data_IF_221316016423
#
_entry.id   IF_221316016423
#
_cell.length_a   1.000
_cell.length_b   1.000
_cell.length_c   1.000
_cell.angle_alpha   90.00
_cell.angle_beta   90.00
_cell.angle_gamma   90.00
#
_symmetry.space_group_name_H-M   'P 1'
#
loop_
_entity.id
_entity.type
_entity.pdbx_description
1 polymer ?
#
# COMPACT_ATOMS: atom_id res chain seq x y z
N UNK A 1 43.70 14.39 -20.68
CA UNK A 1 42.97 13.53 -21.91
C UNK A 1 42.00 12.85 -21.41
N UNK A 2 41.18 12.38 -22.17
CA UNK A 2 39.19 12.01 -21.92
C UNK A 2 39.70 10.47 -20.76
N UNK A 3 38.62 10.42 -20.16
CA UNK A 3 37.99 8.88 -19.94
C UNK A 3 36.63 8.81 -20.70
N UNK A 4 36.84 8.28 -21.09
CA UNK A 4 35.70 7.51 -21.88
C UNK A 4 34.20 6.99 -20.86
N UNK A 5 33.24 7.09 -21.83
CA UNK A 5 32.17 6.16 -20.12
C UNK A 5 32.11 5.48 -20.56
N UNK A 6 32.84 4.66 -20.22
CA UNK A 6 32.71 2.89 -20.26
C UNK A 6 31.90 2.17 -19.66
N UNK A 7 30.78 1.98 -20.21
CA UNK A 7 29.65 1.50 -19.15
C UNK A 7 29.89 -0.06 -18.95
N UNK A 8 30.66 0.07 -18.07
CA UNK A 8 30.79 -1.31 -17.04
C UNK A 8 29.43 -1.71 -16.80
N UNK A 9 29.46 -2.82 -16.51
CA UNK A 9 28.53 -3.87 -16.11
C UNK A 9 28.62 -3.98 -15.08
N UNK A 10 28.18 -3.68 -13.70
CA UNK A 10 28.39 -3.51 -12.48
C UNK A 10 28.18 -5.05 -11.75
N UNK A 11 29.14 -5.28 -11.84
CA UNK A 11 29.58 -7.01 -11.03
C UNK A 11 29.42 -6.73 -10.06
N UNK A 12 28.27 -6.91 -9.32
CA UNK A 12 28.09 -7.24 -7.62
C UNK A 12 28.42 -8.22 -7.14
N UNK A 13 29.03 -8.33 -5.92
CA UNK A 13 29.27 -8.92 -5.77
C UNK A 13 29.02 -9.31 -3.71
N UNK A 14 28.54 -10.34 -3.80
CA UNK A 14 27.74 -10.38 -2.16
C UNK A 14 28.46 -10.21 -1.17
N UNK A 15 27.94 -8.47 -0.25
CA UNK A 15 28.30 -8.26 0.68
C UNK A 15 29.15 -8.80 2.02
N UNK A 16 28.45 -10.28 1.89
CA UNK A 16 29.14 -10.94 2.70
C UNK A 16 30.25 -10.97 2.73
N UNK A 17 30.88 -10.91 1.18
CA UNK A 17 32.55 -11.10 0.93
C UNK A 17 33.33 -10.36 1.38
N UNK A 18 32.95 -9.20 1.08
CA UNK A 18 33.92 -7.80 1.31
C UNK A 18 33.80 -7.82 2.66
N UNK A 19 34.91 -8.21 3.24
CA UNK A 19 35.39 -8.56 4.66
C UNK A 19 36.07 -7.53 5.29
N UNK A 20 36.41 -6.72 3.95
CA UNK A 20 37.77 -5.63 4.22
C UNK A 20 37.27 -4.04 3.71
N UNK A 21 36.55 -3.77 3.42
CA UNK A 21 35.24 -2.51 3.15
C UNK A 21 35.80 -1.89 4.63
N UNK A 22 35.96 -0.74 4.52
CA UNK A 22 36.13 0.34 5.81
C UNK A 22 34.61 1.05 5.54
N UNK A 23 33.61 1.40 6.20
CA UNK A 23 32.53 1.27 6.26
C UNK A 23 32.71 2.81 5.68
N UNK A 24 32.22 3.41 4.26
CA UNK A 24 31.77 4.86 4.26
C UNK A 24 31.76 5.75 5.15
N UNK A 25 32.12 7.05 5.57
CA UNK A 25 31.64 8.10 6.46
C UNK A 25 30.64 8.81 5.41
N UNK A 26 29.52 9.34 5.94
CA UNK A 26 28.70 10.06 5.55
C UNK A 26 29.03 11.37 5.57
N UNK A 27 29.30 11.79 4.75
CA UNK A 27 29.60 13.97 4.89
C UNK A 27 28.93 14.29 4.05
N UNK A 28 27.71 13.69 3.01
CA UNK A 28 26.99 14.62 2.05
C UNK A 28 25.64 15.30 2.75
N UNK A 29 25.47 14.52 3.79
CA UNK A 29 24.53 15.30 5.01
C UNK A 29 24.93 16.51 5.78
N UNK A 30 24.85 17.44 5.66
CA UNK A 30 25.85 18.69 6.72
C UNK A 30 24.28 18.51 8.28
N UNK A 31 23.14 18.51 7.84
CA UNK A 31 22.07 18.39 8.86
C UNK A 31 20.85 17.94 8.34
N UNK A 32 19.74 17.60 9.30
CA UNK A 32 17.80 17.40 8.98
C UNK A 32 17.08 17.88 9.80
N UNK A 33 15.93 17.72 9.67
CA UNK A 33 14.92 18.28 10.62
C UNK A 33 13.66 18.00 9.99
N UNK A 34 13.07 17.27 10.90
CA UNK A 34 11.16 17.31 10.73
C UNK A 34 10.48 18.81 10.62
N UNK A 35 9.67 19.10 9.75
CA UNK A 35 9.29 20.58 9.38
C UNK A 35 7.60 20.56 9.20
N UNK A 36 6.79 20.52 9.60
CA UNK A 36 5.56 20.97 10.05
C UNK A 36 5.05 21.78 8.73
N UNK A 37 3.42 20.97 7.98
CA UNK A 37 3.15 22.02 7.06
C UNK A 37 0.99 22.26 7.57
N UNK A 38 0.39 23.16 7.30
CA UNK A 38 -0.58 23.03 7.15
C UNK A 38 -1.66 22.65 6.37
N UNK A 39 -2.83 21.90 5.84
CA UNK A 39 -3.79 22.04 4.94
C UNK A 39 -3.73 23.31 4.44
N UNK A 40 -3.80 23.16 2.92
CA UNK A 40 -3.63 25.20 1.65
C UNK A 40 -5.62 25.31 1.99
N UNK A 41 -6.37 24.86 2.29
CA UNK A 41 -7.65 24.89 2.72
C UNK A 41 -8.59 24.15 3.88
N UNK A 42 -9.23 25.40 4.37
CA UNK A 42 -10.22 24.68 5.22
C UNK A 42 -10.64 23.18 5.35
N UNK A 43 -10.35 22.42 6.44
CA UNK A 43 -10.35 21.00 6.96
C UNK A 43 -12.39 20.75 6.21
N UNK A 44 -12.87 20.49 5.97
CA UNK A 44 -14.26 19.98 5.53
C UNK A 44 -14.89 18.36 5.70
N UNK A 45 -15.86 17.98 6.29
CA UNK A 45 -15.90 16.61 6.17
C UNK A 45 -16.53 15.97 4.81
N UNK A 46 -16.79 16.63 3.58
CA UNK A 46 -16.95 16.17 2.03
C UNK A 46 -15.75 16.23 1.03
N UNK A 47 -14.53 16.92 0.97
CA UNK A 47 -13.61 17.74 0.91
C UNK A 47 -12.29 17.15 0.78
N UNK A 48 -11.22 17.45 -0.25
CA UNK A 48 -10.30 16.63 0.36
C UNK A 48 -9.72 17.38 0.94
N UNK A 49 -8.47 17.51 1.43
CA UNK A 49 -7.13 17.80 1.99
C UNK A 49 -6.43 17.88 1.17
N UNK A 50 -5.87 19.18 1.18
CA UNK A 50 -4.85 19.47 0.55
C UNK A 50 -3.11 20.47 1.46
N UNK A 51 -2.28 19.58 0.81
CA UNK A 51 -0.85 20.22 1.57
C UNK A 51 0.59 20.58 0.59
N UNK A 52 0.62 21.68 0.17
CA UNK A 52 1.64 22.40 -0.46
C UNK A 52 3.43 22.14 -0.01
N UNK A 53 3.81 21.42 -0.38
CA UNK A 53 5.08 21.44 0.18
C UNK A 53 6.38 21.96 -0.79
N UNK A 54 6.72 23.34 -0.16
CA UNK A 54 7.27 24.21 -1.11
C UNK A 54 9.02 23.96 -1.63
N UNK A 55 9.33 23.52 -2.85
CA UNK A 55 10.55 23.32 -2.92
C UNK A 55 11.51 24.87 -3.07
N UNK A 56 11.11 25.64 -2.80
CA UNK A 56 12.24 27.27 -2.76
C UNK A 56 13.35 27.39 -2.22
N UNK A 57 13.57 26.17 -1.43
CA UNK A 57 15.13 25.96 -0.81
C UNK A 57 15.72 25.52 -1.91
N UNK A 58 17.24 26.15 -1.86
CA UNK A 58 18.14 25.59 -2.91
C UNK A 58 19.17 24.81 -2.52
N UNK A 59 19.06 24.60 -1.17
CA UNK A 59 20.21 24.36 0.17
C UNK A 59 19.50 22.81 0.40
N UNK A 60 18.24 22.55 0.66
CA UNK A 60 17.56 21.53 1.33
C UNK A 60 16.78 20.91 -0.10
N UNK A 61 17.14 18.94 0.31
CA UNK A 61 16.31 18.14 -0.10
C UNK A 61 15.40 17.62 0.68
N UNK A 62 13.98 16.89 0.04
CA UNK A 62 13.61 16.16 1.05
C UNK A 62 14.11 14.52 1.41
N UNK A 63 14.23 14.65 2.50
CA UNK A 63 14.23 13.12 3.02
C UNK A 63 12.82 12.30 2.42
N UNK A 64 12.53 11.64 1.59
CA UNK A 64 11.29 11.26 1.44
C UNK A 64 10.92 10.35 2.17
N UNK A 65 11.98 9.42 2.62
CA UNK A 65 11.53 8.29 3.43
C UNK A 65 11.07 8.58 5.11
N UNK A 66 10.98 9.82 4.96
CA UNK A 66 10.66 10.20 6.47
C UNK A 66 9.33 11.48 6.51
N UNK A 67 8.33 11.44 5.35
CA UNK A 67 7.53 12.13 5.47
C UNK A 67 6.58 11.18 6.18
N UNK A 68 5.32 11.95 6.72
CA UNK A 68 4.18 11.50 7.97
C UNK A 68 2.64 12.23 8.09
N UNK A 69 1.98 11.93 7.91
CA UNK A 69 0.40 12.72 8.31
C UNK A 69 0.10 12.56 9.61
N UNK A 70 -0.41 13.37 10.30
CA UNK A 70 -0.62 13.54 11.89
C UNK A 70 -2.21 14.18 11.33
N UNK A 71 -3.06 13.35 12.15
CA UNK A 71 -4.28 13.35 12.47
C UNK A 71 -4.97 13.62 13.71
N UNK A 72 -5.67 14.66 13.77
CA UNK A 72 -6.43 14.78 15.15
C UNK A 72 -7.94 14.51 14.60
N UNK A 73 -9.07 13.38 15.17
CA UNK A 73 -9.95 12.94 14.57
C UNK A 73 -10.95 12.60 15.75
N UNK A 74 -12.50 12.59 15.48
CA UNK A 74 -13.66 12.21 16.21
C UNK A 74 -14.68 11.25 16.03
N UNK A 75 -15.01 10.47 16.77
CA UNK A 75 -15.88 10.19 16.35
C UNK A 75 -17.40 10.39 16.86
N UNK A 76 -18.46 10.98 16.02
CA UNK A 76 -19.75 11.46 16.32
C UNK A 76 -20.94 10.62 16.35
N UNK A 77 -21.28 10.19 17.43
CA UNK A 77 -22.75 9.07 17.58
C UNK A 77 -23.50 9.90 18.19
N UNK A 78 -24.64 9.82 17.14
CA UNK A 78 -25.91 10.16 17.67
C UNK A 78 -26.83 9.78 18.95
N UNK A 79 -27.21 10.66 19.71
CA UNK A 79 -27.86 10.36 21.26
C UNK A 79 -29.33 9.53 20.82
N UNK A 80 -29.35 8.35 20.53
CA UNK A 80 -30.56 7.26 20.34
C UNK A 80 -30.84 7.20 21.81
N UNK A 81 -32.15 7.45 21.93
CA UNK A 81 -33.38 6.96 23.34
C UNK A 81 -32.52 6.35 24.12
N UNK A 82 -32.82 6.75 25.56
CA UNK A 82 -32.13 6.00 26.79
C UNK A 82 -32.75 4.78 26.82
N UNK A 83 -33.94 4.19 26.68
CA UNK A 83 -34.79 2.94 26.41
C UNK A 83 -33.77 2.09 25.33
N UNK A 84 -33.17 2.72 24.72
CA UNK A 84 -32.40 1.99 23.62
C UNK A 84 -30.99 1.88 23.79
N UNK A 85 -30.50 0.81 24.20
CA UNK A 85 -29.09 0.32 23.95
C UNK A 85 -28.04 1.27 23.07
N UNK A 86 -27.59 1.55 23.44
CA UNK A 86 -26.20 3.05 22.33
C UNK A 86 -25.64 1.56 21.38
N UNK A 87 -26.08 2.32 20.34
CA UNK A 87 -25.24 1.41 19.07
C UNK A 87 -23.43 1.15 19.08
N UNK A 88 -23.27 0.10 19.55
CA UNK A 88 -21.64 -0.32 19.43
C UNK A 88 -20.97 0.10 17.75
N UNK A 89 -20.30 1.24 17.68
CA UNK A 89 -19.94 1.30 16.40
C UNK A 89 -18.19 2.24 16.95
N UNK A 90 -17.32 1.54 15.79
CA UNK A 90 -15.92 1.81 16.31
C UNK A 90 -14.97 2.06 15.06
N UNK A 91 -13.76 2.24 14.89
CA UNK A 91 -13.06 2.03 13.47
C UNK A 91 -13.02 1.03 12.73
N UNK A 92 -12.46 0.69 11.39
CA UNK A 92 -11.97 -0.69 11.09
C UNK A 92 -10.25 -0.69 11.09
N UNK A 93 -9.94 -1.41 11.31
CA UNK A 93 -8.55 -1.66 11.57
C UNK A 93 -7.61 -1.29 10.28
N UNK A 94 -6.30 -0.55 10.82
CA UNK A 94 -5.52 0.31 10.16
C UNK A 94 -6.65 2.11 9.88
N UNK A 95 -6.88 2.34 10.67
CA UNK A 95 -7.93 3.63 11.07
C UNK A 95 -7.49 4.62 9.59
N UNK A 96 -6.16 5.37 10.50
CA UNK A 96 -5.55 6.40 9.51
C UNK A 96 -5.86 6.72 8.07
N UNK A 97 -5.33 5.39 7.41
CA UNK A 97 -5.22 4.86 6.34
C UNK A 97 -6.49 4.48 5.50
N UNK A 98 -7.50 4.38 6.09
CA UNK A 98 -8.82 3.97 5.61
C UNK A 98 -9.86 5.10 5.34
N UNK A 99 -9.50 6.24 6.23
CA UNK A 99 -10.35 7.31 6.09
C UNK A 99 -10.15 8.47 4.65
N UNK A 100 -9.04 7.35 3.77
CA UNK A 100 -8.64 8.05 2.66
C UNK A 100 -8.84 7.14 1.48
N UNK A 101 -10.03 7.37 0.52
CA UNK A 101 -10.09 6.62 -0.57
C UNK A 101 -8.81 6.65 -1.84
N UNK A 102 -8.33 8.19 -1.50
CA UNK A 102 -6.88 8.22 -2.89
C UNK A 102 -6.15 8.79 -1.94
N UNK A 103 -4.68 8.69 -2.22
CA UNK A 103 -3.64 9.55 -2.01
C UNK A 103 -2.45 9.68 -2.99
N UNK A 104 -2.34 10.60 -3.25
CA UNK A 104 -1.33 11.05 -4.23
C UNK A 104 0.20 11.37 -4.26
N UNK A 105 1.22 10.30 -3.89
CA UNK A 105 2.46 11.42 -2.72
C UNK A 105 3.73 10.47 -2.53
N UNK A 106 4.38 10.79 -2.27
CA UNK A 106 5.90 10.51 -2.10
C UNK A 106 6.89 9.91 -0.61
N UNK A 107 7.59 9.11 -0.14
CA UNK A 107 8.32 8.19 0.84
C UNK A 107 8.15 6.61 1.12
N UNK A 108 8.77 6.15 1.25
CA UNK A 108 9.39 4.36 1.84
C UNK A 108 8.63 3.90 2.86
N UNK A 109 8.49 2.66 3.29
CA UNK A 109 7.64 2.32 4.61
C UNK A 109 9.08 1.75 5.15
N UNK A 110 8.91 0.93 6.44
CA UNK A 110 7.92 -0.22 7.12
C UNK A 110 8.25 -0.83 8.59
N UNK A 111 6.94 -0.68 9.62
CA UNK A 111 7.40 -0.52 11.02
C UNK A 111 5.87 -0.48 11.83
N UNK A 112 5.94 -2.22 11.46
CA UNK A 112 4.31 -2.76 11.99
C UNK A 112 3.99 -2.88 13.67
N UNK A 113 4.99 -3.91 14.32
CA UNK A 113 3.70 -4.25 15.36
C UNK A 113 3.64 -3.04 16.67
N UNK A 114 4.63 -1.80 16.52
CA UNK A 114 4.77 -0.80 17.19
C UNK A 114 4.53 0.47 16.89
N UNK A 115 5.06 0.91 15.80
CA UNK A 115 4.68 2.02 15.33
C UNK A 115 3.42 2.00 14.22
N UNK A 116 2.91 1.37 13.57
CA UNK A 116 1.33 1.13 13.23
C UNK A 116 0.22 1.14 14.40
N UNK A 117 0.56 0.72 16.03
CA UNK A 117 -0.33 1.45 16.50
C UNK A 117 -0.87 2.81 16.59
N UNK A 118 -0.17 3.85 16.25
CA UNK A 118 -0.26 5.10 16.35
C UNK A 118 -1.26 5.30 14.72
N UNK A 119 -1.50 4.24 14.20
CA UNK A 119 -2.37 4.52 12.84
C UNK A 119 -3.79 3.86 13.23
N UNK A 120 -3.80 2.84 14.56
CA UNK A 120 -4.76 1.98 15.29
C UNK A 120 -4.68 0.78 14.26
N UNK A 121 -3.10 0.28 13.56
CA UNK A 121 -3.43 -1.07 13.41
C UNK A 121 -3.40 -2.49 14.67
N UNK A 122 -4.29 -2.69 14.74
CA UNK A 122 -4.58 -4.14 15.93
C UNK A 122 -4.87 -5.35 14.43
N UNK A 123 -4.31 -6.25 15.59
CA UNK A 123 -4.41 -7.65 14.25
C UNK A 123 -6.09 -8.03 14.09
N UNK A 124 -6.89 -7.94 13.32
CA UNK A 124 -8.00 -8.48 13.23
C UNK A 124 -8.37 -9.64 14.04
N UNK A 125 -9.21 -10.13 14.72
CA UNK A 125 -9.59 -12.11 15.15
C UNK A 125 -9.77 -12.41 13.77
N UNK A 126 -9.07 -13.76 14.17
CA UNK A 126 -9.03 -14.76 12.30
C UNK A 126 -10.55 -14.94 12.92
N UNK A 127 -11.49 -14.99 11.92
CA UNK A 127 -12.74 -15.35 11.96
C UNK A 127 -13.65 -14.92 12.31
N UNK A 128 -13.43 -14.05 13.13
CA UNK A 128 -14.36 -12.99 14.14
C UNK A 128 -14.73 -11.39 13.53
N UNK A 129 -13.62 -11.09 12.05
CA UNK A 129 -13.44 -9.68 11.04
C UNK A 129 -14.39 -9.08 11.20
N UNK A 130 -16.01 -9.64 11.53
CA UNK A 130 -17.38 -9.24 11.22
C UNK A 130 -17.67 -9.34 12.13
N UNK A 131 -17.24 -8.84 13.38
CA UNK A 131 -18.01 -8.82 14.89
C UNK A 131 -17.50 -7.46 15.74
N UNK A 132 -18.42 -7.55 16.17
CA UNK A 132 -18.06 -5.76 16.93
C UNK A 132 -18.14 -6.35 18.35
N UNK A 133 -17.68 -7.33 18.76
CA UNK A 133 -17.94 -7.91 20.26
C UNK A 133 -16.57 -8.13 20.89
N UNK A 134 -16.32 -8.49 22.03
CA UNK A 134 -15.25 -8.66 22.50
C UNK A 134 -14.22 -10.37 21.64
N UNK A 135 -14.72 -11.01 21.15
CA UNK A 135 -14.42 -12.05 20.27
C UNK A 135 -13.71 -11.50 19.00
N UNK A 136 -13.69 -9.99 18.91
CA UNK A 136 -13.01 -9.27 18.15
C UNK A 136 -11.51 -8.37 18.87
N UNK A 137 -10.90 -8.77 19.49
CA UNK A 137 -9.98 -8.43 20.27
C UNK A 137 -9.15 -7.28 19.57
N UNK A 138 -8.67 -7.06 18.12
CA UNK A 138 -8.48 -6.33 17.07
C UNK A 138 -9.35 -4.58 17.20
N UNK A 139 -10.74 -5.09 16.93
CA UNK A 139 -11.88 -4.10 17.17
C UNK A 139 -11.71 -3.55 18.53
N UNK A 140 -12.08 -4.46 19.56
CA UNK A 140 -12.35 -3.93 21.11
C UNK A 140 -10.90 -3.06 21.65
N UNK A 141 -9.86 -3.29 20.97
CA UNK A 141 -8.62 -2.65 20.96
C UNK A 141 -8.65 -1.56 20.09
N UNK A 142 -9.29 -1.18 19.24
CA UNK A 142 -9.41 0.21 18.33
C UNK A 142 -10.35 1.19 19.40
N UNK A 143 -11.77 0.43 19.43
CA UNK A 143 -13.02 0.88 20.05
C UNK A 143 -12.48 1.77 21.56
N UNK A 144 -11.48 1.27 22.60
CA UNK A 144 -11.36 1.45 23.49
C UNK A 144 -10.55 2.99 23.14
N UNK A 145 -9.66 3.19 22.08
CA UNK A 145 -9.23 4.44 21.67
C UNK A 145 -10.19 5.50 21.15
N UNK A 146 -11.07 5.10 20.00
CA UNK A 146 -12.97 5.87 20.51
C UNK A 146 -13.77 6.54 21.52
N UNK A 147 -13.37 5.69 22.30
CA UNK A 147 -15.03 5.56 23.58
C UNK A 147 -14.98 6.68 23.50
N UNK A 148 -16.31 7.42 24.25
CA UNK A 148 -17.18 8.51 24.41
C UNK A 148 -16.86 9.72 23.82
N UNK A 149 -16.72 9.43 22.44
CA UNK A 149 -16.42 10.77 21.37
C UNK A 149 -15.06 11.43 21.78
N UNK A 150 -13.59 10.70 22.48
CA UNK A 150 -12.78 11.62 22.81
C UNK A 150 -12.15 11.83 21.14
N UNK A 151 -11.35 12.76 21.27
CA UNK A 151 -10.30 12.87 19.83
C UNK A 151 -9.35 12.41 19.84
N UNK A 152 -8.95 11.13 19.45
CA UNK A 152 -7.79 10.36 18.77
C UNK A 152 -7.10 10.83 18.00
N UNK A 153 -5.63 10.98 18.31
CA UNK A 153 -4.13 11.48 17.51
C UNK A 153 -3.76 10.44 17.28
N UNK A 154 -3.40 9.85 15.50
CA UNK A 154 -2.74 9.30 14.77
C UNK A 154 -1.99 10.26 14.15
N UNK A 155 -0.75 9.18 13.75
CA UNK A 155 0.65 9.68 13.02
C UNK A 155 0.91 8.62 12.49
N UNK A 156 1.73 8.38 11.05
CA UNK A 156 2.16 7.62 10.12
C UNK A 156 2.48 7.90 9.07
N UNK A 157 3.49 7.52 8.11
CA UNK A 157 3.64 7.40 6.84
C UNK A 157 2.19 7.51 6.17
N UNK A 158 2.59 8.44 4.87
CA UNK A 158 1.56 8.13 3.90
C UNK A 158 1.95 6.66 2.71
N UNK A 159 1.30 6.33 1.83
CA UNK A 159 1.44 5.04 1.35
C UNK A 159 0.62 5.30 -0.41
N UNK A 160 1.85 5.25 -1.60
CA UNK A 160 1.57 5.24 -3.13
C UNK A 160 3.04 4.96 -3.48
N UNK A 161 3.01 5.35 -4.86
CA UNK A 161 4.28 4.59 -5.53
C UNK A 161 5.37 5.41 -5.71
N UNK A 162 5.37 6.51 -6.52
CA UNK A 162 6.69 7.46 -6.36
C UNK A 162 6.56 7.25 -4.38
N UNK A 163 5.54 7.28 -3.35
CA UNK A 163 5.59 6.72 -2.54
C UNK A 163 7.37 5.78 -1.91
N UNK A 164 7.17 4.70 -2.47
CA UNK A 164 8.11 3.63 -1.76
C UNK A 164 10.08 3.57 -3.01
N UNK A 165 10.28 4.81 -2.96
CA UNK A 165 11.68 5.16 -3.25
C UNK A 165 12.57 6.06 -1.99
N UNK A 166 13.75 5.62 -2.27
CA UNK A 166 14.54 5.85 -1.30
C UNK A 166 15.80 6.79 -2.04
N UNK A 167 15.26 7.73 -2.71
CA UNK A 167 16.35 8.83 -3.35
C UNK A 167 15.33 10.15 -2.70
N UNK A 168 16.66 10.85 -2.57
CA UNK A 168 16.36 12.56 -2.11
C UNK A 168 15.91 13.46 -3.39
N UNK A 169 14.52 13.86 -3.18
CA UNK A 169 13.57 14.37 -4.02
C UNK A 169 14.91 16.01 -4.43
N UNK A 170 15.09 16.37 -6.11
CA UNK A 170 15.79 17.49 -6.45
C UNK A 170 15.35 19.13 -5.55
N UNK A 171 16.40 19.76 -5.22
CA UNK A 171 15.59 21.38 -4.34
C UNK A 171 15.34 22.23 -6.23
N UNK A 172 14.30 22.61 -6.22
CA UNK A 172 13.27 23.24 -6.64
C UNK A 172 12.47 22.39 -7.94
N UNK A 173 11.95 21.24 -7.09
CA UNK A 173 11.04 20.41 -7.42
C UNK A 173 9.66 21.00 -6.28
N UNK A 174 8.30 21.08 -7.14
CA UNK A 174 6.99 21.49 -6.28
C UNK A 174 6.54 19.95 -5.58
N UNK A 175 5.90 19.92 -4.53
CA UNK A 175 5.09 18.49 -4.23
C UNK A 175 3.68 18.99 -3.70
N UNK A 176 2.60 18.98 -4.43
CA UNK A 176 1.43 18.80 -4.12
C UNK A 176 0.74 17.78 -3.71
N UNK A 177 0.20 17.54 -2.60
CA UNK A 177 -0.74 16.10 -2.37
C UNK A 177 -2.21 16.53 -2.12
N UNK A 178 -2.70 15.39 -2.59
CA UNK A 178 -3.84 15.34 -2.67
C UNK A 178 -4.53 14.29 -1.71
N UNK A 179 -5.34 14.12 -0.78
CA UNK A 179 -5.86 13.50 0.24
C UNK A 179 -7.32 13.54 -0.23
N UNK A 180 -7.99 12.28 -1.14
CA UNK A 180 -9.74 11.98 -1.48
C UNK A 180 -10.29 11.38 -0.33
N UNK A 181 -11.34 11.86 0.66
CA UNK A 181 -12.22 10.89 1.77
C UNK A 181 -12.78 9.60 1.60
N UNK A 182 -12.50 8.92 2.40
CA UNK A 182 -13.36 7.76 1.76
C UNK A 182 -14.70 7.83 2.70
N UNK A 183 -15.92 6.77 1.84
CA UNK A 183 -17.12 6.87 2.88
C UNK A 183 -17.18 6.39 4.37
N UNK A 184 -17.77 7.11 5.06
CA UNK A 184 -17.61 6.70 6.58
C UNK A 184 -18.08 5.26 7.12
N UNK A 185 -19.09 4.43 6.12
CA UNK A 185 -18.96 3.18 6.22
C UNK A 185 -18.37 1.88 5.69
N UNK A 186 -17.22 2.76 4.91
CA UNK A 186 -16.00 2.14 4.89
C UNK A 186 -14.89 2.13 5.27
N UNK A 187 -14.73 2.97 6.94
CA UNK A 187 -13.52 2.98 7.92
C UNK A 187 -14.64 3.06 8.82
N UNK A 188 -15.67 2.72 8.97
CA UNK A 188 -15.99 2.63 10.56
C UNK A 188 -16.99 1.01 10.45
N UNK A 189 -17.28 0.48 11.46
CA UNK A 189 -17.82 -1.05 11.78
C UNK A 189 -18.57 -0.90 13.01
N UNK A 190 -19.80 -1.41 13.10
CA UNK A 190 -20.73 -1.33 14.25
C UNK A 190 -21.99 -1.92 13.72
N UNK A 191 -22.86 -2.10 14.92
CA UNK A 191 -23.95 -2.65 15.10
C UNK A 191 -25.37 -1.45 14.07
N UNK A 192 -24.99 -0.51 13.61
CA UNK A 192 -25.65 0.42 13.16
C UNK A 192 -25.05 1.73 12.62
N UNK A 193 -25.65 2.51 11.15
CA UNK A 193 -25.10 2.86 10.26
C UNK A 193 -24.64 4.27 10.89
N UNK A 194 -25.27 4.88 12.53
CA UNK A 194 -25.26 5.55 12.68
C UNK A 194 -23.69 6.81 13.17
N UNK A 195 -22.66 6.30 13.00
CA UNK A 195 -21.60 7.21 13.35
C UNK A 195 -21.06 8.06 11.73
N UNK A 196 -20.68 9.28 12.75
CA UNK A 196 -20.45 10.18 11.70
C UNK A 196 -18.55 10.26 11.57
N UNK A 197 -17.77 11.37 11.19
CA UNK A 197 -16.84 10.90 11.34
C UNK A 197 -15.98 12.46 11.00
N UNK A 198 -15.27 13.11 12.18
CA UNK A 198 -15.01 14.46 11.85
C UNK A 198 -13.59 14.50 12.35
N UNK A 199 -12.56 14.93 10.88
CA UNK A 199 -11.56 15.57 11.36
C UNK A 199 -11.29 16.39 11.80
N UNK A 200 -10.69 17.30 12.84
CA UNK A 200 -10.31 18.05 13.94
C UNK A 200 -9.33 19.13 13.44
N UNK A 201 -8.12 18.58 12.80
CA UNK A 201 -6.79 18.63 12.79
C UNK A 201 -6.10 17.75 11.57
N UNK A 202 -5.45 18.73 10.93
CA UNK A 202 -4.45 17.68 10.19
C UNK A 202 -2.99 18.24 9.69
N UNK A 203 -2.07 17.57 10.09
CA UNK A 203 -0.52 18.30 9.78
C UNK A 203 -0.02 17.44 8.54
N UNK A 204 1.11 18.03 8.11
CA UNK A 204 1.87 17.22 7.14
C UNK A 204 3.01 17.24 7.74
N UNK A 205 3.87 16.47 7.81
CA UNK A 205 5.52 16.67 8.18
C UNK A 205 6.37 16.12 7.56
N UNK A 206 7.30 16.74 7.00
CA UNK A 206 8.31 16.26 5.99
C UNK A 206 9.47 16.78 6.34
N UNK A 207 10.56 15.66 6.36
CA UNK A 207 12.13 15.81 7.03
C UNK A 207 12.98 16.83 5.16
N UNK A 208 13.08 17.64 5.66
CA UNK A 208 14.22 18.44 4.99
C UNK A 208 15.70 17.87 5.66
N UNK A 209 16.84 18.45 4.17
CA UNK A 209 17.92 17.98 4.66
C UNK A 209 18.81 18.80 3.87
N UNK A 210 19.83 19.22 4.68
CA UNK A 210 20.72 20.19 4.02
C UNK A 210 22.18 19.86 3.29
N UNK A 211 22.03 19.70 1.72
CA UNK A 211 22.97 19.43 1.00
C UNK A 211 24.27 20.27 0.72
N UNK A 212 25.59 19.39 0.65
CA UNK A 212 26.69 20.33 0.42
C UNK A 212 27.09 21.17 -0.74
N UNK A 213 27.53 22.10 -1.07
CA UNK A 213 27.47 22.96 -2.23
C UNK A 213 28.32 22.50 -3.36
N UNK A 214 29.37 20.97 -2.92
CA UNK A 214 29.65 20.48 -3.73
C UNK A 214 29.51 19.61 -4.75
N UNK A 215 28.24 18.56 -3.85
CA UNK A 215 27.43 17.55 -4.53
C UNK A 215 26.17 18.23 -5.08
N UNK A 216 25.78 19.40 -4.56
CA UNK A 216 24.84 20.41 -5.90
C UNK A 216 25.64 20.60 -6.75
N UNK A 217 26.61 21.43 -6.77
CA UNK A 217 27.39 21.32 -8.12
C UNK A 217 27.91 20.13 -9.09
N UNK A 218 28.13 19.38 -8.42
CA UNK A 218 28.07 17.79 -9.18
C UNK A 218 26.65 17.52 -9.52
N UNK A 219 25.15 17.61 -8.85
CA UNK A 219 24.13 16.93 -9.35
C UNK A 219 24.37 18.40 -10.79
N UNK A 220 23.73 19.81 -10.89
CA UNK A 220 23.61 20.28 -11.95
C UNK A 220 24.62 20.37 -12.88
N UNK A 221 25.89 19.66 -12.99
CA UNK A 221 27.20 19.61 -13.84
C UNK A 221 26.28 18.09 -14.55
N UNK A 222 25.80 17.14 -13.95
CA UNK A 222 25.24 15.59 -14.21
C UNK A 222 23.99 15.80 -15.26
N UNK A 223 23.12 16.86 -14.77
CA UNK A 223 21.63 16.89 -15.29
C UNK A 223 21.64 18.21 -16.81
N UNK A 224 23.25 18.23 -16.82
CA UNK A 224 23.42 19.04 -18.05
C UNK A 224 23.64 18.08 -19.03
N UNK A 225 24.02 16.79 -18.99
CA UNK A 225 24.11 15.85 -19.86
C UNK A 225 23.24 14.84 -19.75
N UNK A 226 22.28 14.42 -18.58
CA UNK A 226 21.35 13.53 -18.11
C UNK A 226 20.21 14.02 -17.23
N UNK A 227 18.98 12.63 -17.46
CA UNK A 227 18.28 13.15 -16.30
C UNK A 227 18.69 12.74 -15.06
N UNK A 228 17.86 13.18 -13.88
CA UNK A 228 17.80 12.92 -12.47
C UNK A 228 16.30 11.67 -12.64
N UNK A 229 16.61 10.11 -12.55
CA UNK A 229 16.30 9.10 -12.42
C UNK A 229 15.60 8.84 -11.02
N UNK A 230 14.37 8.53 -11.00
CA UNK A 230 13.55 8.01 -9.86
C UNK A 230 12.69 6.88 -10.26
N UNK A 231 13.50 5.60 -9.95
CA UNK A 231 12.50 4.42 -10.43
C UNK A 231 11.76 4.25 -9.12
N UNK A 232 10.73 4.02 -9.53
CA UNK A 232 9.35 3.61 -8.95
C UNK A 232 8.96 2.26 -8.84
N UNK A 233 7.92 1.73 -7.87
CA UNK A 233 6.82 0.83 -7.91
C UNK A 233 5.61 1.21 -7.78
N UNK A 234 4.74 1.24 -9.41
CA UNK A 234 4.00 1.76 -9.41
C UNK A 234 2.68 0.79 -9.14
N UNK A 235 1.23 0.96 -8.93
CA UNK A 235 0.20 -0.19 -8.17
C UNK A 235 -1.02 0.47 -9.33
N UNK A 236 -1.62 -0.64 -9.56
CA UNK A 236 -3.24 -0.54 -10.00
C UNK A 236 -4.20 -1.70 -9.42
N UNK A 237 -4.97 -1.22 -9.02
CA UNK A 237 -6.02 -2.25 -8.28
C UNK A 237 -7.36 -2.36 -9.04
N UNK A 238 -7.51 -3.33 -9.44
CA UNK A 238 -8.77 -3.74 -10.39
C UNK A 238 -9.86 -4.40 -9.69
N UNK A 239 -10.63 -3.89 -9.47
CA UNK A 239 -12.01 -4.35 -8.25
C UNK A 239 -13.10 -5.40 -10.04
N UNK A 240 -13.08 -6.52 -9.67
CA UNK A 240 -13.96 -7.36 -10.47
C UNK A 240 -15.24 -7.83 -9.63
N UNK A 241 -16.28 -7.47 -10.28
CA UNK A 241 -17.85 -8.25 -9.32
C UNK A 241 -17.83 -10.07 -10.09
N UNK A 242 -18.29 -10.28 -9.00
CA UNK A 242 -19.05 -11.92 -9.13
C UNK A 242 -19.94 -11.88 -8.98
N UNK A 243 -20.83 -11.96 -9.76
CA UNK A 243 -23.13 -12.07 -9.37
C UNK A 243 -22.54 -13.16 -8.36
N UNK A 244 -23.83 -13.37 -7.21
CA UNK A 244 -24.72 -13.99 -6.53
C UNK A 244 -24.88 -15.07 -7.53
N UNK A 245 -24.59 -16.89 -7.14
CA UNK A 245 -25.11 -17.95 -7.94
C UNK A 245 -23.90 -18.36 -9.15
N UNK A 246 -22.96 -17.88 -9.01
CA UNK A 246 -21.44 -17.81 -10.01
C UNK A 246 -20.84 -19.44 -9.03
N UNK A 247 -20.28 -20.12 -10.03
CA UNK A 247 -19.47 -21.31 -9.37
C UNK A 247 -18.41 -21.43 -10.20
N UNK A 248 -18.14 -20.25 -11.33
CA UNK A 248 -16.51 -20.37 -11.86
C UNK A 248 -16.62 -18.10 -12.53
N UNK A 249 -15.77 -17.94 -12.38
CA UNK A 249 -15.58 -16.75 -13.45
C UNK A 249 -14.11 -17.02 -14.14
N UNK A 250 -14.23 -16.73 -15.03
CA UNK A 250 -13.08 -15.59 -16.00
C UNK A 250 -13.05 -13.77 -16.25
N UNK A 251 -11.81 -13.94 -16.07
CA UNK A 251 -11.50 -12.30 -15.50
C UNK A 251 -10.68 -12.17 -17.03
N UNK A 252 -11.12 -11.67 -18.30
CA UNK A 252 -10.17 -11.59 -19.36
C UNK A 252 -10.02 -10.58 -19.56
N UNK A 253 -8.68 -10.35 -19.89
CA UNK A 253 -7.90 -9.16 -20.12
C UNK A 253 -7.99 -8.09 -18.95
N UNK A 254 -7.68 -8.58 -18.04
CA UNK A 254 -7.48 -7.63 -16.59
C UNK A 254 -6.12 -6.69 -16.78
N UNK A 255 -5.52 -7.20 -17.24
CA UNK A 255 -4.58 -6.21 -18.11
C UNK A 255 -4.30 -6.64 -19.54
N UNK A 256 -4.57 -5.62 -20.83
CA UNK A 256 -3.96 -5.57 -21.87
C UNK A 256 -2.92 -4.56 -22.28
N UNK A 257 -1.76 -5.04 -22.93
CA UNK A 257 -0.92 -4.06 -23.13
C UNK A 257 0.11 -4.16 -21.77
N UNK A 258 1.12 -3.35 -20.70
CA UNK A 258 2.10 -3.93 -20.16
C UNK A 258 1.16 -4.41 -19.27
N UNK A 259 2.43 -5.63 -19.17
CA UNK A 259 1.68 -6.75 -17.98
C UNK A 259 2.83 -6.21 -16.69
N UNK A 260 2.00 -6.28 -15.59
CA UNK A 260 2.60 -6.20 -13.96
C UNK A 260 3.43 -7.02 -13.96
N UNK A 261 4.62 -6.67 -12.55
CA UNK A 261 5.76 -7.67 -12.34
C UNK A 261 5.00 -8.37 -11.37
N UNK A 262 4.14 -8.27 -10.35
CA UNK A 262 3.81 -8.87 -9.17
C UNK A 262 2.59 -8.81 -9.55
N UNK A 263 1.10 -9.82 -9.28
CA UNK A 263 -0.39 -9.43 -8.64
C UNK A 263 -0.52 -10.13 -7.38
N UNK A 264 -1.24 -9.02 -6.45
CA UNK A 264 -2.03 -10.10 -5.40
C UNK A 264 -3.61 -10.19 -5.38
N UNK A 265 -4.23 -11.08 -5.65
CA UNK A 265 -5.83 -11.20 -5.73
C UNK A 265 -6.22 -11.64 -4.34
N UNK A 266 -7.19 -11.08 -3.92
CA UNK A 266 -8.18 -11.26 -2.71
C UNK A 266 -9.64 -11.13 -3.05
N UNK A 267 -10.37 -12.32 -2.35
CA UNK A 267 -12.34 -11.95 -2.64
C UNK A 267 -12.81 -11.51 -1.28
N UNK A 268 -13.73 -10.68 -1.43
CA UNK A 268 -14.40 -9.94 -0.06
C UNK A 268 -16.00 -9.65 -0.72
N UNK A 269 -16.77 -9.51 0.00
CA UNK A 269 -18.70 -9.18 -0.15
C UNK A 269 -18.29 -8.19 -1.08
N UNK A 270 -19.26 -8.10 -2.11
CA UNK A 270 -19.55 -6.48 -2.69
C UNK A 270 -19.81 -5.28 -1.62
N UNK A 271 -20.45 -5.72 -0.82
CA UNK A 271 -21.09 -4.84 0.41
C UNK A 271 -19.89 -4.62 0.92
N UNK A 272 -19.19 -5.41 1.93
CA UNK A 272 -18.11 -4.53 2.06
C UNK A 272 -17.49 -3.79 1.65
N UNK A 273 -17.09 -4.18 0.35
CA UNK A 273 -15.85 -3.20 -0.45
C UNK A 273 -16.59 -1.87 -1.09
N UNK A 274 -17.91 -2.06 -1.11
CA UNK A 274 -18.73 -0.37 -1.07
C UNK A 274 -18.77 0.28 -0.22
N UNK A 275 -18.30 -0.45 1.29
CA UNK A 275 -18.90 0.53 2.47
C UNK A 275 -19.51 0.10 3.10
N UNK A 276 -19.87 -0.70 3.91
CA UNK A 276 -20.55 -1.05 4.78
C UNK A 276 -20.19 -1.40 6.22
N UNK A 277 -21.06 -0.80 7.27
CA UNK A 277 -20.90 -0.70 9.08
C UNK A 277 -20.67 -2.31 9.54
N UNK A 278 -21.81 -2.91 8.49
CA UNK A 278 -21.48 -4.60 9.53
C UNK A 278 -20.75 -5.42 8.54
N UNK A 279 -19.96 -4.76 7.97
CA UNK A 279 -18.54 -5.89 7.37
C UNK A 279 -17.10 -5.22 7.17
N UNK A 280 -16.32 -5.68 7.19
CA UNK A 280 -14.74 -5.32 7.22
C UNK A 280 -14.42 -5.51 5.72
N UNK A 281 -14.32 -4.72 4.72
CA UNK A 281 -13.66 -3.98 3.33
C UNK A 281 -12.11 -5.26 3.62
N UNK A 282 -11.55 -5.49 4.95
CA UNK A 282 -10.22 -6.23 5.10
C UNK A 282 -10.43 -7.68 5.03
N UNK A 283 -11.93 -8.08 5.24
CA UNK A 283 -11.74 -9.47 5.57
C UNK A 283 -12.00 -10.20 3.94
N UNK A 284 -10.45 -10.54 3.85
CA UNK A 284 -10.15 -11.66 2.43
C UNK A 284 -10.90 -12.91 2.77
N UNK A 285 -12.16 -13.38 2.30
CA UNK A 285 -12.30 -14.72 2.36
C UNK A 285 -12.27 -15.28 1.09
N UNK A 286 -11.98 -16.64 1.79
CA UNK A 286 -11.87 -17.71 0.45
C UNK A 286 -13.13 -18.12 -0.62
N UNK A 287 -14.35 -17.70 0.46
CA UNK A 287 -15.34 -18.00 -0.79
C UNK A 287 -15.53 -19.64 -1.10
N UNK A 288 -14.76 -20.60 -0.42
CA UNK A 288 -14.01 -22.07 -1.19
C UNK A 288 -14.22 -21.97 -2.41
N UNK A 289 -13.18 -20.97 -2.95
CA UNK A 289 -12.47 -21.32 -4.18
C UNK A 289 -11.80 -22.81 -4.51
N UNK A 290 -12.01 -23.09 -5.50
CA UNK A 290 -10.86 -24.62 -5.51
C UNK A 290 -10.05 -24.62 -6.52
N UNK A 291 -10.13 -23.71 -7.45
CA UNK A 291 -9.27 -23.37 -8.67
C UNK A 291 -8.92 -21.80 -8.62
N UNK A 292 -7.76 -21.49 -8.37
CA UNK A 292 -6.82 -20.24 -8.79
C UNK A 292 -6.18 -20.35 -10.46
N UNK A 293 -6.15 -19.50 -11.30
CA UNK A 293 -5.52 -19.66 -12.44
C UNK A 293 -5.12 -18.01 -12.99
N UNK A 294 -3.53 -17.82 -13.07
CA UNK A 294 -3.21 -16.83 -14.14
C UNK A 294 -2.67 -16.97 -15.08
N UNK A 295 -2.73 -16.18 -16.31
CA UNK A 295 -2.35 -16.74 -17.54
C UNK A 295 -2.02 -15.47 -18.43
N UNK A 296 -0.73 -15.17 -18.30
CA UNK A 296 0.35 -14.65 -19.57
C UNK A 296 -0.25 -15.40 -21.18
N UNK A 297 -0.80 -14.40 -21.48
CA UNK A 297 -0.92 -15.01 -22.81
C UNK A 297 -0.97 -16.42 -22.98
N UNK A 298 -2.38 -16.99 -22.75
CA UNK A 298 -2.75 -17.88 -22.49
C UNK A 298 -1.68 -19.31 -21.89
N UNK A 299 -0.59 -18.30 -21.83
CA UNK A 299 0.48 -19.65 -20.74
C UNK A 299 0.06 -19.66 -19.49
N UNK A 300 -0.12 -20.64 -18.46
CA UNK A 300 -0.57 -20.43 -16.80
C UNK A 300 0.87 -19.77 -16.31
N UNK A 301 0.74 -18.82 -15.13
CA UNK A 301 1.79 -18.96 -14.41
C UNK A 301 0.97 -18.32 -13.00
N UNK A 302 1.63 -19.40 -12.15
CA UNK A 302 2.53 -20.36 -12.09
C UNK A 302 2.18 -21.46 -13.01
N UNK A 303 2.72 -22.30 -13.02
CA UNK A 303 2.60 -23.75 -14.81
C UNK A 303 1.56 -24.53 -13.82
N UNK A 304 1.40 -24.81 -12.89
CA UNK A 304 0.41 -25.23 -12.02
C UNK A 304 -0.46 -24.21 -11.59
N UNK A 305 -2.16 -24.22 -11.76
CA UNK A 305 -3.00 -23.21 -10.56
C UNK A 305 -3.03 -23.67 -9.49
N UNK A 306 -3.61 -22.42 -8.72
CA UNK A 306 -3.34 -22.73 -7.54
C UNK A 306 -4.98 -23.59 -7.01
N UNK A 307 -4.74 -25.11 -6.85
CA UNK A 307 -5.67 -25.93 -6.41
C UNK A 307 -5.87 -26.28 -4.79
N UNK A 308 -7.22 -25.81 -4.32
CA UNK A 308 -7.50 -25.48 -2.95
C UNK A 308 -8.73 -26.49 -2.27
N UNK A 309 -8.75 -26.80 -0.88
CA UNK A 309 -9.75 -27.59 -0.28
C UNK A 309 -9.47 -26.99 1.06
N UNK A 310 -10.43 -25.73 1.09
CA UNK A 310 -10.50 -25.14 2.29
C UNK A 310 -11.16 -26.37 3.85
N UNK A 311 -12.42 -27.15 3.46
CA UNK A 311 -12.63 -28.07 4.80
C UNK A 311 -11.48 -28.74 5.02
N UNK A 312 -10.79 -28.82 4.05
CA UNK A 312 -9.64 -30.01 4.53
C UNK A 312 -8.27 -29.73 5.09
N UNK A 313 -8.15 -28.25 4.68
CA UNK A 313 -6.80 -27.64 5.37
C UNK A 313 -6.08 -27.93 4.09
N UNK A 314 -6.46 -27.92 2.81
CA UNK A 314 -5.35 -27.83 1.61
C UNK A 314 -5.34 -27.00 0.78
N UNK A 315 -4.70 -25.95 1.67
CA UNK A 315 -4.52 -24.44 0.59
C UNK A 315 -3.34 -23.94 1.04
N UNK A 316 -2.55 -24.95 1.35
CA UNK A 316 -1.00 -24.60 1.50
C UNK A 316 -0.22 -23.74 0.58
N UNK A 317 -0.24 -24.34 -0.66
CA UNK A 317 0.10 -23.41 -1.83
C UNK A 317 -0.30 -22.02 -2.12
N UNK A 318 -1.75 -21.91 -1.53
CA UNK A 318 -2.07 -20.52 -2.14
C UNK A 318 -1.23 -19.47 -0.60
N UNK A 319 -1.32 -20.41 0.40
CA UNK A 319 -0.43 -19.46 1.50
C UNK A 319 1.00 -19.28 0.87
N UNK A 320 1.58 -20.32 0.94
CA UNK A 320 3.10 -19.99 0.74
C UNK A 320 3.45 -19.21 -0.49
N UNK A 321 2.83 -18.82 -1.38
CA UNK A 321 2.57 -17.43 -2.40
C UNK A 321 2.85 -16.69 -1.38
N UNK A 322 2.21 -15.97 -0.23
CA UNK A 322 2.56 -14.94 0.29
C UNK A 322 3.52 -14.97 0.42
N UNK A 323 4.62 -15.42 0.55
CA UNK A 323 6.28 -15.39 1.35
C UNK A 323 7.22 -15.81 -0.20
N UNK A 324 6.57 -16.49 -1.24
CA UNK A 324 7.26 -16.52 -2.47
C UNK A 324 7.28 -15.14 -3.28
N UNK A 325 6.05 -14.45 -3.42
CA UNK A 325 5.54 -13.45 -4.40
C UNK A 325 5.84 -12.03 -3.62
N UNK A 326 6.13 -12.16 -2.34
CA UNK A 326 7.01 -11.03 -1.56
C UNK A 326 8.27 -11.50 -1.70
N UNK A 327 8.87 -12.27 -2.19
CA UNK A 327 10.37 -12.67 -2.27
C UNK A 327 10.82 -12.38 -0.32
N UNK A 328 10.08 -12.74 0.38
CA UNK A 328 10.05 -12.96 2.17
C UNK A 328 10.40 -14.91 2.21
N UNK A 329 10.33 -15.70 1.31
CA UNK A 329 10.42 -16.52 1.58
C UNK A 329 11.89 -17.71 1.99
N UNK A 330 11.84 -17.74 3.38
CA UNK A 330 13.49 -18.26 3.92
C UNK A 330 14.32 -17.36 4.87
N UNK A 331 13.52 -15.88 4.23
CA UNK A 331 14.03 -14.93 5.49
C UNK A 331 13.45 -15.03 6.61
N UNK A 332 14.34 -14.32 7.72
CA UNK A 332 13.77 -13.76 9.08
C UNK A 332 12.98 -12.75 9.31
N UNK A 333 11.76 -13.30 8.06
CA UNK A 333 10.95 -11.77 7.97
C UNK A 333 9.41 -12.23 7.83
N UNK A 334 8.18 -11.67 8.61
CA UNK A 334 7.25 -12.37 8.65
C UNK A 334 6.08 -11.41 7.29
N UNK A 335 5.09 -12.13 7.24
CA UNK A 335 4.07 -10.92 6.63
C UNK A 335 2.91 -10.65 7.50
N UNK A 336 3.02 -11.55 8.56
CA UNK A 336 1.86 -11.16 9.86
C UNK A 336 0.56 -12.52 9.31
N UNK A 337 0.45 -13.19 8.75
CA UNK A 337 -0.10 -14.11 8.69
C UNK A 337 0.02 -15.22 8.68
N UNK A 338 -0.52 -16.04 9.45
CA UNK A 338 -0.39 -17.46 9.91
C UNK A 338 -0.88 -18.27 9.26
N UNK A 339 -0.67 -20.07 9.12
CA UNK A 339 -1.51 -20.63 8.43
C UNK A 339 -3.11 -21.20 8.51
N UNK A 340 -2.85 -20.87 10.56
CA UNK A 340 -3.98 -20.99 10.63
C UNK A 340 -5.10 -19.38 10.91
N UNK A 341 -4.41 -18.65 10.54
CA UNK A 341 -5.34 -17.21 10.29
C UNK A 341 -5.55 -16.99 9.01
N UNK A 342 -5.22 -17.53 7.59
CA UNK A 342 -5.08 -17.13 6.46
C UNK A 342 -6.62 -18.10 6.11
N UNK A 343 -7.00 -18.78 6.23
CA UNK A 343 -8.49 -19.24 5.47
C UNK A 343 -9.76 -18.81 6.76
N UNK A 344 -8.81 -17.76 7.47
CA UNK A 344 -10.50 -16.79 8.26
C UNK A 344 -10.17 -15.57 8.62
N UNK A 345 -9.92 -15.55 6.91
CA UNK A 345 -10.46 -13.23 7.02
C UNK A 345 -9.03 -13.13 5.82
N UNK A 346 -8.04 -13.86 5.83
CA UNK A 346 -6.50 -13.87 5.27
C UNK A 346 -6.25 -14.28 4.40
N UNK A 347 -7.22 -14.59 3.40
CA UNK A 347 -7.08 -15.58 1.91
C UNK A 347 -6.15 -14.92 0.64
N UNK A 348 -5.39 -13.70 0.57
CA UNK A 348 -4.98 -13.39 -0.16
C UNK A 348 -4.25 -14.21 -0.95
N UNK A 349 -3.53 -13.91 -2.34
CA UNK A 349 -2.53 -15.23 -3.14
C UNK A 349 -1.75 -13.91 -3.90
N UNK A 350 -0.65 -14.10 -4.23
CA UNK A 350 0.39 -13.48 -4.97
C UNK A 350 1.14 -14.35 -5.92
N UNK A 351 0.94 -13.80 -6.96
CA UNK A 351 1.62 -14.50 -8.06
C UNK A 351 3.25 -13.33 -8.35
N UNK A 352 4.20 -13.31 -8.25
CA UNK A 352 5.39 -13.31 -8.78
C UNK A 352 5.26 -13.46 -10.58
N UNK A 353 5.35 -12.33 -11.53
CA UNK A 353 4.88 -12.56 -12.83
C UNK A 353 7.19 -12.71 -13.54
N UNK A 354 7.74 -11.78 -12.95
CA UNK A 354 8.78 -11.81 -13.19
C UNK A 354 10.02 -13.22 -13.40
N UNK A 355 10.85 -13.03 -14.67
CA UNK A 355 11.27 -14.25 -15.10
C UNK A 355 12.49 -14.69 -13.78
N UNK A 356 12.67 -14.11 -12.95
CA UNK A 356 13.72 -14.26 -11.85
C UNK A 356 13.11 -14.17 -10.59
N UNK A 357 11.82 -14.33 -10.24
CA UNK A 357 11.24 -14.71 -8.71
C UNK A 357 11.69 -13.09 -8.09
N UNK A 358 11.85 -12.11 -8.71
CA UNK A 358 12.67 -11.07 -7.62
C UNK A 358 11.45 -9.54 -7.89
N UNK A 359 10.53 -9.50 -8.05
CA UNK A 359 9.50 -8.41 -8.33
C UNK A 359 9.89 -7.54 -6.59
N UNK A 360 10.31 -7.84 -6.08
CA UNK A 360 10.56 -7.14 -4.61
C UNK A 360 11.99 -6.53 -4.48
N UNK A 361 13.22 -7.00 -5.46
CA UNK A 361 14.32 -6.72 -5.22
C UNK A 361 14.56 -4.94 -5.77
N UNK A 362 15.63 -4.48 -4.95
CA UNK A 362 15.92 -3.22 -5.08
C UNK A 362 17.13 -2.88 -5.62
N UNK A 363 18.00 -3.62 -6.20
CA UNK A 363 19.08 -4.09 -6.91
C UNK A 363 19.30 -3.90 -8.57
N UNK A 364 17.87 -4.18 -8.91
CA UNK A 364 17.47 -4.63 -9.97
C UNK A 364 15.94 -4.64 -10.69
N UNK A 365 16.18 -4.15 -11.71
CA UNK A 365 14.28 -4.01 -12.16
C UNK A 365 14.63 -4.86 -13.25
N UNK A 366 13.44 -5.82 -13.34
CA UNK A 366 13.42 -7.02 -14.26
C UNK A 366 12.12 -6.05 -15.56
N UNK A 367 12.46 -6.74 -16.95
CA UNK A 367 12.24 -6.02 -17.77
C UNK A 367 10.94 -5.85 -17.87
N UNK A 368 10.29 -4.77 -18.39
CA UNK A 368 8.85 -4.30 -18.85
C UNK A 368 8.26 -5.52 -19.75
N UNK A 369 7.03 -6.27 -19.63
CA UNK A 369 6.78 -6.91 -20.89
C UNK A 369 5.39 -6.25 -21.64
N UNK A 370 5.08 -6.54 -22.69
CA UNK A 370 3.97 -6.21 -23.18
C UNK A 370 2.80 -7.83 -23.62
N UNK A 371 1.58 -7.71 -23.35
CA UNK A 371 0.86 -8.95 -23.70
C UNK A 371 -0.49 -8.66 -22.59
N UNK A 372 -1.11 -9.98 -22.49
CA UNK A 372 -2.44 -10.27 -21.86
C UNK A 372 -2.67 -10.93 -20.10
N UNK A 373 -3.01 -10.32 -19.40
CA UNK A 373 -3.11 -10.77 -18.08
C UNK A 373 -4.95 -11.59 -18.16
N UNK A 374 -4.81 -12.61 -18.44
CA UNK A 374 -6.17 -13.84 -17.36
C UNK A 374 -5.97 -14.52 -16.56
N UNK A 375 -7.22 -13.92 -15.32
CA UNK A 375 -7.75 -14.65 -14.31
C UNK A 375 -8.67 -15.42 -14.29
N UNK A 376 -8.73 -16.88 -13.79
CA UNK A 376 -9.60 -18.00 -13.97
C UNK A 376 -9.92 -17.96 -12.48
N UNK A 377 -11.11 -17.93 -12.00
CA UNK A 377 -11.49 -18.33 -10.51
C UNK A 377 -12.72 -19.24 -10.60
N UNK A 378 -12.78 -20.59 -9.78
CA UNK A 378 -14.35 -21.53 -9.37
C UNK A 378 -14.09 -21.99 -8.24
N UNK A 379 -15.27 -22.27 -7.78
CA UNK A 379 -15.98 -22.58 -6.37
C UNK A 379 -16.28 -23.83 -6.54
N UNK A 380 -16.18 -24.11 -5.10
CA UNK A 380 -16.88 -26.13 -4.86
C UNK A 380 -18.29 -25.48 -4.83
N UNK A 381 -19.20 -24.51 -4.97
CA UNK A 381 -20.45 -24.28 -4.38
C UNK A 381 -20.58 -22.93 -5.26
N UNK A 382 -22.38 -22.81 -5.39
CA UNK A 382 -22.66 -21.45 -6.16
C UNK A 382 -22.71 -20.24 -4.74
N UNK A 383 -22.02 -19.41 -5.21
CA UNK A 383 -21.78 -18.05 -4.34
C UNK A 383 -23.26 -17.45 -3.92
N UNK A 384 -23.46 -17.42 -2.27
CA UNK A 384 -24.61 -16.83 -1.71
C UNK A 384 -24.81 -15.05 -1.77
N UNK A 385 -23.84 -14.56 -2.15
CA UNK A 385 -23.62 -13.34 -2.50
C UNK A 385 -22.68 -12.83 -3.36
N UNK A 386 -22.89 -11.75 -4.00
CA UNK A 386 -21.81 -11.06 -5.00
C UNK A 386 -20.35 -10.84 -4.13
N UNK A 387 -19.45 -10.88 -4.68
CA UNK A 387 -18.05 -11.19 -4.25
C UNK A 387 -17.60 -10.03 -5.22
N UNK A 388 -16.64 -8.99 -4.25
CA UNK A 388 -15.95 -8.36 -5.66
C UNK A 388 -14.14 -9.02 -5.55
N UNK A 389 -13.79 -9.49 -6.27
CA UNK A 389 -12.47 -9.44 -6.73
C UNK A 389 -11.44 -9.00 -6.94
N UNK A 390 -10.72 -8.39 -6.06
CA UNK A 390 -9.63 -6.88 -5.85
C UNK A 390 -8.22 -7.69 -6.53
N UNK A 391 -7.66 -6.96 -7.07
CA UNK A 391 -6.92 -7.40 -8.09
C UNK A 391 -5.41 -5.95 -7.75
N UNK A 392 -4.41 -6.31 -7.02
CA UNK A 392 -3.84 -5.19 -6.83
C UNK A 392 -2.68 -5.25 -7.43
N UNK A 393 -1.83 -4.92 -8.52
CA UNK A 393 -0.81 -5.34 -9.05
C UNK A 393 0.22 -4.06 -9.49
N UNK A 394 1.36 -4.65 -9.55
CA UNK A 394 2.83 -4.00 -9.22
C UNK A 394 3.17 -3.83 -10.78
N UNK A 395 3.83 -2.54 -11.37
CA UNK A 395 4.22 -2.49 -12.00
C UNK A 395 5.39 -1.78 -11.99
N UNK A 396 7.02 -1.78 -12.85
CA UNK A 396 8.10 -1.06 -12.79
C UNK A 396 7.42 0.33 -13.50
N UNK A 397 7.84 1.44 -12.57
CA UNK A 397 8.02 2.73 -13.79
C UNK A 397 8.69 3.37 -13.46
N UNK A 398 9.46 4.76 -14.09
CA UNK A 398 10.55 5.67 -13.92
C UNK A 398 10.21 6.92 -13.99
N UNK A 399 10.40 7.70 -13.24
CA UNK A 399 10.22 9.41 -13.19
C UNK A 399 11.79 10.15 -13.24
N UNK A 400 11.63 10.62 -14.40
CA UNK A 400 12.73 11.51 -14.73
C UNK A 400 12.65 12.85 -14.66
N UNK A 401 13.53 13.39 -13.84
CA UNK A 401 13.50 14.94 -14.06
C UNK A 401 14.62 15.55 -14.52
N UNK A 402 14.32 16.79 -15.30
CA UNK A 402 15.18 17.32 -16.34
C UNK A 402 15.83 18.36 -15.59
N UNK A 403 17.16 19.37 -16.55
CA UNK A 403 17.93 20.41 -15.97
C UNK A 403 16.90 21.23 -15.64
N UNK A 404 15.89 21.71 -15.96
CA UNK A 404 15.18 22.81 -15.81
C UNK A 404 13.75 22.21 -14.97
N UNK A 405 13.49 21.32 -14.06
CA UNK A 405 12.82 20.31 -13.42
C UNK A 405 11.61 20.37 -14.11
N UNK A 406 11.27 20.01 -15.11
CA UNK A 406 10.22 18.96 -15.94
C UNK A 406 10.40 17.76 -15.43
N UNK A 407 9.19 17.09 -15.61
CA UNK A 407 8.95 15.89 -14.91
C UNK A 407 8.72 15.15 -16.06
N UNK A 408 9.09 13.85 -16.44
CA UNK A 408 8.75 13.00 -17.47
C UNK A 408 8.22 11.48 -17.10
N UNK A 409 7.40 10.85 -17.02
CA UNK A 409 7.12 9.65 -17.10
C UNK A 409 6.77 8.66 -18.11
N UNK A 410 7.53 7.19 -18.04
CA UNK A 410 7.48 6.30 -18.54
C UNK A 410 5.61 5.70 -19.05
N UNK A 411 5.29 5.98 -17.83
CA UNK A 411 3.69 5.70 -17.90
C UNK A 411 2.82 7.03 -18.19
N UNK A 412 1.54 6.67 -18.60
CA UNK A 412 0.45 7.47 -18.55
C UNK A 412 -0.45 7.45 -16.98
N UNK A 413 -0.32 9.00 -16.25
CA UNK A 413 -0.87 9.17 -15.36
C UNK A 413 -1.99 8.28 -14.87
#
# INVERSE_FOLDING_TARGET
MAFINDVQDVLSVKSELDLFASTPMQTGIESGSLQTYRPVTSISNNGPIEFVVSGTSTEEYLDLARVYIHVKARLNVPTLDPATAQPTIGPVNNWLHSMFSQVDVFLNQKCKQSHLTSNLWYEDTPGHMNKYTDAHTGFTSRLKHTKDGQIVDLYGPLHCDLFNVDKLLLSGVEMSIKLQRSNNAFHLMGGSDAGIFEIVDAELHVRKVKISPSVILAHNQALAVATAKYPINRVDVKAITIPAGSQTKTMDNVYLGMLPKRCIIGFVNTTAFNGSVAENPFNFQHFDYSYLAFYLDSTPVPSKPFLCDFPNNQFIRAYNSLFEGCNINHADIGNSISRDSYAKGYALVVVDFTPDLCASSADHISQPRTGSLRIEVRFNNALTNSVTAVIFSEFSGNIDIDKNRNIVTDYSS
#
